data_IF_087310464418
#
_entry.id   IF_087310464418
#
_cell.length_a   1.000
_cell.length_b   1.000
_cell.length_c   1.000
_cell.angle_alpha   90.00
_cell.angle_beta   90.00
_cell.angle_gamma   90.00
#
_symmetry.space_group_name_H-M   'P 1'
#
loop_
_entity.id
_entity.type
_entity.pdbx_description
1 polymer ?
#
# COMPACT_ATOMS: atom_id res chain seq x y z
N UNK A 1 -20.95 -15.97 19.43
CA UNK A 1 -19.98 -16.58 18.65
C UNK A 1 -19.40 -15.04 17.78
N UNK A 2 -17.82 -14.77 18.08
CA UNK A 2 -17.52 -13.97 17.77
C UNK A 2 -16.25 -14.46 16.35
N UNK A 3 -16.97 -14.49 15.44
CA UNK A 3 -16.03 -15.07 13.89
C UNK A 3 -14.62 -14.17 14.59
N UNK A 4 -13.96 -14.42 14.49
CA UNK A 4 -12.46 -14.11 14.47
C UNK A 4 -12.30 -14.03 12.65
N UNK A 5 -12.37 -12.72 11.53
CA UNK A 5 -12.00 -12.50 10.92
C UNK A 5 -10.11 -13.44 10.58
N UNK A 6 -10.15 -13.85 9.27
CA UNK A 6 -8.66 -14.37 9.13
C UNK A 6 -8.64 -13.26 8.50
N UNK A 7 -6.66 -13.04 8.52
CA UNK A 7 -6.27 -11.82 7.91
C UNK A 7 -6.00 -12.54 6.94
N UNK A 8 -5.29 -12.37 5.60
CA UNK A 8 -5.10 -12.81 4.39
C UNK A 8 -4.69 -11.78 3.70
N UNK A 9 -3.06 -12.06 3.54
CA UNK A 9 -2.63 -11.04 2.60
C UNK A 9 -2.14 -11.26 1.15
N UNK A 10 -2.66 -10.10 0.11
CA UNK A 10 -2.50 -10.23 -0.95
C UNK A 10 -1.73 -9.38 -1.79
N UNK A 11 -0.76 -9.71 -2.55
CA UNK A 11 -0.03 -8.11 -3.67
C UNK A 11 -0.50 -8.46 -4.71
N UNK A 12 -0.40 -7.35 -5.00
CA UNK A 12 -0.66 -7.16 -6.98
C UNK A 12 0.33 -6.39 -6.74
N UNK A 13 0.94 -6.33 -7.91
CA UNK A 13 1.69 -4.98 -9.32
C UNK A 13 1.22 -5.23 -10.48
N UNK A 14 1.08 -4.07 -10.92
CA UNK A 14 0.63 -3.83 -12.38
C UNK A 14 1.36 -2.55 -13.27
N UNK A 15 2.05 -2.76 -14.19
CA UNK A 15 2.14 -1.40 -15.10
C UNK A 15 1.10 -0.97 -16.44
N UNK A 16 1.26 -0.16 -16.31
CA UNK A 16 0.82 0.37 -17.45
C UNK A 16 0.73 1.80 -18.37
N UNK A 17 0.49 2.51 -18.93
CA UNK A 17 0.54 4.25 -19.70
C UNK A 17 -0.74 4.77 -19.10
N UNK A 18 -0.39 5.83 -19.09
CA UNK A 18 -1.85 6.52 -18.52
C UNK A 18 -2.17 6.03 -16.82
N UNK A 19 -2.54 7.33 -16.63
CA UNK A 19 -2.95 7.43 -14.77
C UNK A 19 -4.23 6.43 -14.32
N UNK A 20 -5.16 6.59 -15.29
CA UNK A 20 -6.36 5.68 -14.84
C UNK A 20 -6.17 4.63 -15.25
N UNK A 21 -5.52 3.81 -16.14
CA UNK A 21 -5.00 2.68 -16.96
C UNK A 21 -4.16 2.10 -15.44
N UNK A 22 -3.15 2.60 -15.31
CA UNK A 22 -2.16 2.70 -14.26
C UNK A 22 -3.06 1.82 -12.58
N UNK A 23 -3.83 2.84 -12.36
CA UNK A 23 -4.87 2.83 -11.32
C UNK A 23 -5.71 1.39 -11.42
N UNK A 24 -6.55 0.77 -12.88
CA UNK A 24 -7.09 -0.04 -12.66
C UNK A 24 -6.09 -1.17 -12.91
N UNK A 25 -4.80 -1.55 -13.37
CA UNK A 25 -3.75 -2.50 -13.25
C UNK A 25 -3.60 -3.06 -12.21
N UNK A 26 -2.92 -1.91 -11.58
CA UNK A 26 -2.76 -2.51 -10.03
C UNK A 26 -3.59 -3.39 -9.78
N UNK A 27 -4.31 -3.44 -9.57
CA UNK A 27 -5.80 -3.66 -8.91
C UNK A 27 -6.68 -4.37 -9.25
N UNK A 28 -7.17 -4.88 -10.70
CA UNK A 28 -7.98 -5.31 -11.62
C UNK A 28 -8.96 -6.53 -11.30
N UNK A 29 -8.56 -7.28 -10.23
CA UNK A 29 -9.57 -8.24 -9.50
C UNK A 29 -10.58 -7.44 -8.42
N UNK A 30 -10.07 -6.39 -8.00
CA UNK A 30 -10.83 -5.84 -6.29
C UNK A 30 -11.53 -4.97 -6.83
N UNK A 31 -13.01 -5.00 -6.65
CA UNK A 31 -14.17 -4.52 -6.81
C UNK A 31 -14.05 -3.28 -5.46
N UNK A 32 -13.95 -2.27 -6.38
CA UNK A 32 -13.90 -0.81 -4.94
C UNK A 32 -14.70 -0.67 -4.04
N UNK A 33 -16.33 -0.76 -4.37
CA UNK A 33 -16.97 -1.17 -3.84
C UNK A 33 -17.17 -2.55 -2.12
N UNK A 34 -15.86 -3.17 -2.36
CA UNK A 34 -16.11 -3.93 -1.18
C UNK A 34 -14.24 -3.85 -0.59
N UNK A 35 -14.27 -2.48 -0.96
CA UNK A 35 -13.20 -2.37 -0.19
C UNK A 35 -13.55 -1.06 1.14
N UNK A 36 -13.37 -1.38 2.61
CA UNK A 36 -13.61 -0.46 3.41
C UNK A 36 -12.59 0.71 3.78
N UNK A 37 -10.86 0.69 3.36
CA UNK A 37 -10.24 1.18 3.44
C UNK A 37 -8.84 1.57 2.20
N UNK A 38 -8.86 2.96 2.30
CA UNK A 38 -7.49 2.64 1.32
C UNK A 38 -6.92 3.49 1.67
N UNK A 39 -5.60 2.81 1.59
CA UNK A 39 -4.25 3.47 3.00
C UNK A 39 -2.89 3.71 1.76
N UNK A 40 -2.47 4.33 1.96
CA UNK A 40 -1.42 5.86 0.62
C UNK A 40 -0.45 6.18 1.34
N UNK A 41 0.56 5.84 0.95
CA UNK A 41 2.06 6.40 1.62
C UNK A 41 1.58 7.95 0.90
N UNK A 42 2.13 9.09 1.94
CA UNK A 42 1.67 10.40 1.48
C UNK A 42 2.88 11.06 0.88
N UNK A 43 2.92 10.99 -0.26
CA UNK A 43 4.47 11.62 -1.16
C UNK A 43 4.58 12.88 0.04
N UNK A 44 6.09 13.05 -0.34
CA UNK A 44 6.94 14.18 0.88
C UNK A 44 7.68 15.19 -0.66
N UNK A 45 7.16 16.17 -0.45
CA UNK A 45 8.38 16.76 -1.60
C UNK A 45 9.34 17.50 -0.37
N UNK A 46 10.45 17.10 -0.73
CA UNK A 46 11.58 17.64 -0.03
C UNK A 46 13.32 18.27 -0.78
N UNK A 47 14.31 18.37 -0.63
CA UNK A 47 15.07 18.97 -0.96
C UNK A 47 15.96 17.81 -2.21
N UNK A 48 15.77 16.91 -1.57
CA UNK A 48 15.99 15.73 -2.74
C UNK A 48 14.57 15.14 -3.73
N UNK A 49 13.67 15.26 -3.53
CA UNK A 49 12.57 15.21 -4.82
C UNK A 49 12.27 16.54 -5.35
N UNK A 50 13.16 17.54 -5.03
CA UNK A 50 12.95 18.95 -6.39
C UNK A 50 12.95 18.34 -7.46
N UNK A 51 14.34 18.10 -7.87
CA UNK A 51 15.11 17.84 -8.65
C UNK A 51 14.08 16.69 -10.25
N UNK A 52 13.27 16.51 -9.40
CA UNK A 52 12.23 15.29 -9.61
C UNK A 52 10.34 15.55 -10.14
N UNK A 53 10.48 16.49 -10.26
CA UNK A 53 9.07 16.99 -10.32
C UNK A 53 8.44 16.62 -11.23
N UNK A 54 8.58 15.96 -12.31
CA UNK A 54 7.62 15.31 -13.47
C UNK A 54 7.31 13.92 -13.30
N UNK A 55 8.44 13.31 -12.45
CA UNK A 55 8.31 11.87 -11.66
C UNK A 55 6.90 11.77 -10.49
N UNK A 56 7.16 13.30 -9.54
CA UNK A 56 6.40 13.61 -8.45
C UNK A 56 5.02 14.05 -9.32
N UNK A 57 4.47 14.64 -10.33
CA UNK A 57 3.92 14.91 -11.02
C UNK A 57 3.07 13.50 -11.27
N UNK A 58 3.69 12.73 -12.00
CA UNK A 58 3.05 11.78 -12.76
C UNK A 58 2.63 10.71 -11.42
N UNK A 59 3.27 10.59 -10.28
CA UNK A 59 3.14 9.77 -9.19
C UNK A 59 1.50 10.56 -8.61
N UNK A 60 1.81 11.53 -8.51
CA UNK A 60 0.80 12.29 -7.84
C UNK A 60 -1.19 11.96 -8.92
N UNK A 61 -0.43 12.09 -10.15
CA UNK A 61 -1.95 11.69 -10.96
C UNK A 61 -2.15 10.24 -10.74
N UNK A 62 -0.97 9.09 -10.53
CA UNK A 62 -1.82 7.71 -10.38
C UNK A 62 -2.59 8.02 -8.69
N UNK A 63 -1.85 8.61 -7.60
CA UNK A 63 -2.63 8.51 -6.38
C UNK A 63 -3.97 9.27 -6.62
N UNK A 64 -3.84 10.34 -7.37
CA UNK A 64 -5.52 10.54 -7.44
C UNK A 64 -6.13 9.58 -8.12
N UNK A 65 -5.87 9.23 -9.25
CA UNK A 65 -6.49 8.39 -10.22
C UNK A 65 -7.52 6.73 -9.10
N UNK A 66 -6.07 6.79 -8.75
CA UNK A 66 -6.48 5.69 -7.45
C UNK A 66 -7.24 5.65 -5.99
N UNK A 67 -7.57 6.73 -6.09
CA UNK A 67 -8.25 7.62 -4.92
C UNK A 67 -9.77 7.96 -5.30
N UNK A 68 -9.72 8.46 -6.63
CA UNK A 68 -11.07 8.58 -7.21
C UNK A 68 -12.22 7.09 -7.55
N UNK A 69 -10.43 6.13 -8.44
CA UNK A 69 -11.54 4.49 -8.34
C UNK A 69 -11.95 3.95 -7.13
N UNK A 70 -10.99 4.26 -5.72
CA UNK A 70 -12.03 3.89 -4.10
C UNK A 70 -12.23 5.05 -3.61
N UNK A 71 -13.24 5.80 -4.50
CA UNK A 71 -14.11 7.12 -3.80
C UNK A 71 -14.82 6.55 -2.54
N UNK A 72 -14.98 5.19 -2.31
CA UNK A 72 -16.04 5.18 -1.85
C UNK A 72 -15.34 4.12 -0.27
N UNK A 73 -14.18 4.12 -0.29
CA UNK A 73 -13.63 4.01 0.77
C UNK A 73 -13.09 5.39 1.80
N UNK A 74 -12.53 4.40 2.89
CA UNK A 74 -12.23 5.92 3.92
C UNK A 74 -10.66 6.06 3.45
N UNK A 75 -10.33 6.97 3.18
CA UNK A 75 -8.75 7.79 2.19
C UNK A 75 -7.76 7.45 3.31
N UNK A 76 -6.50 6.80 4.08
CA UNK A 76 -5.68 7.67 4.89
C UNK A 76 -4.27 7.75 4.28
N UNK A 77 -3.98 8.52 4.76
CA UNK A 77 -2.72 8.72 3.82
C UNK A 77 -1.71 9.12 4.85
N UNK A 78 -0.75 8.16 5.88
CA UNK A 78 -0.37 8.66 6.53
C UNK A 78 1.14 8.79 5.59
N UNK A 79 2.69 9.69 6.50
CA UNK A 79 3.82 9.92 6.13
C UNK A 79 4.67 8.49 6.38
N UNK A 80 5.56 8.52 5.17
CA UNK A 80 6.41 7.64 5.54
C UNK A 80 6.85 7.18 7.47
N UNK A 81 7.04 8.00 8.20
CA UNK A 81 7.66 8.85 9.57
C UNK A 81 6.60 8.12 10.47
N UNK A 82 5.06 8.51 10.29
CA UNK A 82 4.13 7.85 10.88
C UNK A 82 3.92 6.15 11.02
N UNK A 83 4.10 5.75 9.82
CA UNK A 83 3.81 4.35 9.74
C UNK A 83 5.16 3.38 9.79
N UNK A 84 6.32 3.99 9.40
CA UNK A 84 7.83 2.89 9.16
C UNK A 84 8.68 3.38 10.39
N UNK A 85 8.75 5.01 10.50
CA UNK A 85 9.45 5.71 11.60
C UNK A 85 10.96 5.45 10.59
N UNK A 86 12.09 5.64 11.47
CA UNK A 86 13.58 5.40 10.98
C UNK A 86 13.66 4.00 10.81
N UNK A 87 12.85 2.94 10.98
CA UNK A 87 13.30 1.67 10.73
C UNK A 87 14.12 1.26 9.35
N UNK A 88 15.43 0.82 9.36
CA UNK A 88 16.22 0.30 8.11
C UNK A 88 15.05 -0.72 6.63
N UNK A 89 15.01 -0.54 5.25
CA UNK A 89 14.12 -1.44 4.94
C UNK A 89 14.47 -2.70 4.57
N UNK A 90 16.02 -3.08 5.02
CA UNK A 90 16.15 -4.32 5.15
C UNK A 90 15.47 -4.86 6.66
N UNK A 91 15.62 -4.32 7.81
CA UNK A 91 14.59 -4.59 9.06
C UNK A 91 13.36 -4.91 8.81
N UNK A 92 13.15 -4.03 8.10
CA UNK A 92 11.32 -3.77 7.96
C UNK A 92 10.85 -5.13 6.63
N UNK A 93 11.60 -5.34 5.52
CA UNK A 93 11.54 -6.59 5.05
C UNK A 93 11.69 -8.37 5.83
N UNK A 94 12.47 -7.83 6.58
CA UNK A 94 12.97 -9.02 7.65
C UNK A 94 11.39 -9.33 8.48
N UNK A 95 11.08 -8.23 9.53
CA UNK A 95 10.05 -8.52 10.22
C UNK A 95 8.60 -8.83 9.65
N UNK A 96 8.17 -8.32 8.25
CA UNK A 96 7.45 -9.05 7.69
C UNK A 96 7.80 -9.98 6.88
N UNK A 97 8.26 -10.99 7.18
CA UNK A 97 8.29 -12.26 6.64
C UNK A 97 8.83 -12.82 7.25
N UNK A 98 8.82 -12.93 8.55
CA UNK A 98 8.52 -12.82 9.84
C UNK A 98 6.73 -13.21 10.46
N UNK A 99 6.18 -11.83 9.63
CA UNK A 99 4.54 -11.85 10.46
C UNK A 99 3.91 -12.74 9.12
N UNK A 100 4.39 -12.56 8.39
CA UNK A 100 3.07 -13.51 6.99
C UNK A 100 3.43 -14.86 6.93
N UNK A 101 2.51 -15.57 7.12
CA UNK A 101 2.32 -16.68 6.96
C UNK A 101 3.01 -17.30 5.20
N UNK A 102 3.26 -18.72 5.85
CA UNK A 102 3.92 -19.36 4.68
C UNK A 102 3.39 -19.11 3.09
N UNK A 103 1.77 -19.08 3.04
CA UNK A 103 0.79 -19.42 2.25
C UNK A 103 0.86 -17.63 1.52
N UNK A 104 0.82 -17.06 2.21
CA UNK A 104 0.96 -15.17 2.18
C UNK A 104 2.33 -15.20 1.75
N UNK A 105 3.69 -15.71 2.28
CA UNK A 105 4.99 -15.34 1.33
C UNK A 105 4.63 -15.97 0.15
N UNK A 106 4.26 -16.79 -0.52
CA UNK A 106 4.30 -17.27 -1.63
C UNK A 106 3.91 -16.73 -2.41
N UNK A 107 2.33 -15.52 -2.13
CA UNK A 107 2.02 -14.47 -3.07
C UNK A 107 2.74 -13.82 -3.22
N UNK A 108 3.65 -13.31 -2.41
CA UNK A 108 4.19 -12.27 -2.43
C UNK A 108 5.18 -12.24 -3.38
N UNK A 109 5.84 -13.48 -3.50
CA UNK A 109 7.19 -13.58 -3.84
C UNK A 109 7.30 -13.43 -5.80
N UNK A 110 6.43 -13.60 -5.82
CA UNK A 110 6.32 -13.54 -7.51
C UNK A 110 5.93 -11.81 -8.16
N UNK A 111 7.25 -11.53 -8.28
CA UNK A 111 7.66 -9.87 -8.83
C UNK A 111 7.68 -8.86 -7.97
N UNK A 112 7.61 -9.45 -6.30
CA UNK A 112 7.84 -8.24 -5.47
C UNK A 112 9.13 -7.48 -5.42
N UNK A 113 8.12 -5.93 -5.42
CA UNK A 113 9.49 -4.75 -5.30
C UNK A 113 9.60 -4.71 -3.78
N UNK A 114 10.75 -3.19 -3.59
CA UNK A 114 10.20 -2.95 -2.41
C UNK A 114 9.12 -1.51 -2.32
N UNK A 115 8.37 -1.30 -3.10
CA UNK A 115 7.35 -0.71 -2.96
C UNK A 115 5.97 -1.87 -2.35
N UNK A 116 6.10 -3.11 -2.84
CA UNK A 116 5.46 -4.04 -2.71
C UNK A 116 5.36 -4.68 -1.26
N UNK A 117 6.49 -4.58 -0.96
CA UNK A 117 7.10 -4.57 0.62
C UNK A 117 6.86 -3.32 1.43
N UNK A 118 6.90 -2.43 0.87
CA UNK A 118 5.98 -0.97 1.86
C UNK A 118 5.09 -1.52 1.72
N UNK A 119 3.94 -1.47 0.54
CA UNK A 119 2.79 -1.26 0.48
C UNK A 119 2.07 -2.27 1.53
N UNK A 120 2.63 -3.68 1.94
CA UNK A 120 2.15 -4.44 2.99
C UNK A 120 2.17 -4.01 4.42
N UNK A 121 3.58 -3.57 4.36
CA UNK A 121 3.86 -3.11 5.92
C UNK A 121 3.16 -1.70 6.39
N UNK A 122 2.42 -0.77 5.47
CA UNK A 122 1.66 -0.16 5.48
C UNK A 122 0.14 -0.24 5.77
N UNK A 123 -0.07 -1.42 5.10
CA UNK A 123 -1.21 -1.86 5.35
C UNK A 123 -1.82 -2.75 7.02
N UNK A 124 -0.16 -3.26 7.37
CA UNK A 124 -0.60 -4.26 8.52
C UNK A 124 -0.35 -3.36 9.07
N UNK A 125 0.20 -2.41 9.38
CA UNK A 125 0.63 -0.76 10.17
C UNK A 125 -0.83 0.04 10.28
N UNK A 126 -1.89 -0.15 9.58
CA UNK A 126 -3.18 0.13 9.54
C UNK A 126 -4.46 -0.41 10.16
N UNK A 127 -3.88 -1.78 10.12
CA UNK A 127 -5.06 -2.55 10.54
C UNK A 127 -4.65 -2.82 12.06
N UNK A 128 -3.29 -2.94 12.55
CA UNK A 128 -2.66 -3.15 13.70
C UNK A 128 -3.39 -1.80 14.86
N UNK A 129 -3.15 -0.31 14.30
CA UNK A 129 -3.65 0.62 14.55
C UNK A 129 -5.06 0.97 14.90
N UNK A 130 -5.74 0.42 13.79
CA UNK A 130 -7.42 -0.04 14.20
C UNK A 130 -7.83 -0.78 14.93
N UNK A 131 -7.49 -1.95 15.08
CA UNK A 131 -7.25 -2.60 16.72
C UNK A 131 -6.93 -2.22 18.17
N UNK A 132 -6.26 -1.32 18.15
CA UNK A 132 -5.98 -0.53 19.25
C UNK A 132 -6.78 0.51 19.41
N UNK A 133 -7.38 1.20 18.63
CA UNK A 133 -9.17 1.92 18.21
C UNK A 133 -9.92 1.22 19.30
N UNK A 134 -10.56 -0.11 18.33
CA UNK A 134 -11.56 -1.03 18.96
C UNK A 134 -11.02 -1.34 20.51
#
# INVERSE_FOLDING_TARGET
ATVKRKREVRAFHGEALGWATMAHAISPELNPWDVASLVIERMQVDARTLGKTRALLELSGVVGAISYRFRTSEIVSPTPREWKGNIPKDVMKARLKETLSPRELETVRKGATHDTWDAIGLGLWYLKLKRIRE
#
